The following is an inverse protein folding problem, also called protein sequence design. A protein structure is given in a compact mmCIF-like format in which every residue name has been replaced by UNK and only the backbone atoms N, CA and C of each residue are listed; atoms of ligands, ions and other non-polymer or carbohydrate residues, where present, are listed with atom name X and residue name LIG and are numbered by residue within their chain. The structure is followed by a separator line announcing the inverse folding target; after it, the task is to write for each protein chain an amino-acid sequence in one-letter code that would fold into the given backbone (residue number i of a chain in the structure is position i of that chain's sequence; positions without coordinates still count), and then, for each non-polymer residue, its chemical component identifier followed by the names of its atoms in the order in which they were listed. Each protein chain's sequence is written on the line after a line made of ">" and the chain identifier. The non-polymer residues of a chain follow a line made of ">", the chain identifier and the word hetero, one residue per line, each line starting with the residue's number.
data_IF_719950633455
#
_entry.id   IF_719950633455
#
_cell.length_a   1.000
_cell.length_b   1.000
_cell.length_c   1.000
_cell.angle_alpha   90.00
_cell.angle_beta   90.00
_cell.angle_gamma   90.00
#
_symmetry.space_group_name_H-M   'P 1'
#
loop_
_entity.id
_entity.type
_entity.pdbx_description
1 polymer ?
#
# COMPACT_ATOMS: atom_id res chain seq x y z
N UNK A 1 4.58 -1.04 -12.38
CA UNK A 1 5.64 -1.38 -11.21
C UNK A 1 5.41 -2.49 -10.54
N UNK A 2 6.46 -3.40 -9.82
CA UNK A 2 6.12 -4.98 -9.73
C UNK A 2 5.60 -4.15 -8.32
N UNK A 3 4.49 -5.53 -7.64
CA UNK A 3 3.83 -5.23 -6.48
C UNK A 3 4.44 -5.64 -6.01
N UNK A 4 5.07 -5.83 -4.75
CA UNK A 4 5.49 -6.30 -3.66
C UNK A 4 4.59 -6.07 -2.24
N UNK A 5 4.16 -7.72 -1.94
CA UNK A 5 3.05 -7.85 -0.63
C UNK A 5 4.11 -8.24 0.33
N UNK A 6 3.30 -8.10 1.22
CA UNK A 6 3.80 -7.39 2.84
C UNK A 6 5.39 -7.27 3.29
N UNK A 7 5.85 -6.33 2.36
CA UNK A 7 7.25 -5.76 2.30
C UNK A 7 6.51 -4.16 2.13
N UNK A 8 7.54 -3.34 3.01
CA UNK A 8 7.12 -2.14 3.50
C UNK A 8 7.70 -1.38 2.54
N UNK A 9 7.34 -0.20 2.22
CA UNK A 9 8.18 0.89 0.99
C UNK A 9 7.45 2.31 1.88
N UNK A 10 8.67 3.16 1.49
CA UNK A 10 8.64 4.29 1.40
C UNK A 10 7.80 5.12 0.34
N UNK A 11 7.29 5.93 0.51
CA UNK A 11 6.42 6.67 -0.44
C UNK A 11 7.18 8.05 -0.63
N UNK A 12 8.07 8.27 -1.98
CA UNK A 12 9.27 9.10 -1.55
C UNK A 12 8.34 10.10 -2.78
N UNK A 13 7.41 10.46 -3.39
CA UNK A 13 6.91 11.47 -4.33
C UNK A 13 4.82 10.68 -4.26
N UNK A 14 4.46 12.00 -4.64
CA UNK A 14 3.08 11.71 -4.54
C UNK A 14 2.01 11.98 -3.42
N UNK A 15 1.10 11.83 -3.50
CA UNK A 15 -0.13 11.66 -2.61
C UNK A 15 0.74 10.66 -1.17
N UNK A 16 0.53 11.44 0.27
CA UNK A 16 1.09 10.74 1.33
C UNK A 16 2.76 11.04 1.25
N UNK A 17 3.69 11.85 0.65
CA UNK A 17 4.56 11.91 0.27
C UNK A 17 5.35 11.95 1.70
N UNK A 18 6.67 10.65 2.31
CA UNK A 18 7.19 11.08 3.07
C UNK A 18 6.15 9.45 4.10
N UNK A 19 5.13 8.79 4.12
CA UNK A 19 4.41 7.89 4.59
C UNK A 19 5.38 6.81 3.91
N UNK A 20 5.07 5.46 4.97
CA UNK A 20 5.25 4.12 4.43
C UNK A 20 3.54 3.83 3.77
N UNK A 21 4.03 2.81 3.17
CA UNK A 21 2.90 1.69 2.65
C UNK A 21 3.31 0.16 2.78
N UNK A 22 2.20 -0.52 3.06
CA UNK A 22 2.60 -2.03 2.87
C UNK A 22 1.62 -2.95 2.10
N UNK A 23 1.68 -3.35 1.40
CA UNK A 23 0.47 -4.26 0.32
C UNK A 23 0.43 -5.61 1.05
N UNK A 24 -0.97 -5.94 2.06
CA UNK A 24 -1.23 -7.28 1.83
C UNK A 24 -2.28 -8.24 1.40
N UNK A 25 -2.23 -8.87 1.07
CA UNK A 25 -3.08 -10.28 0.20
C UNK A 25 -3.98 -10.85 1.44
N UNK A 26 -5.23 -10.76 1.25
CA UNK A 26 -6.00 -11.15 1.69
C UNK A 26 -7.39 -11.61 1.11
N UNK A 27 -6.97 -12.12 -0.21
CA UNK A 27 -7.91 -12.64 -1.46
C UNK A 27 -8.28 -14.16 -1.04
N UNK A 28 -7.69 -14.86 -0.39
CA UNK A 28 -8.09 -16.12 0.01
C UNK A 28 -8.47 -16.10 1.46
N UNK A 29 -8.10 -15.31 2.35
CA UNK A 29 -8.79 -15.23 3.37
C UNK A 29 -10.15 -14.54 3.83
N UNK A 30 -10.24 -13.88 4.72
CA UNK A 30 -11.71 -12.90 5.55
C UNK A 30 -12.67 -11.82 4.63
N UNK A 31 -11.96 -11.06 3.87
CA UNK A 31 -12.10 -9.90 3.45
C UNK A 31 -12.53 -10.35 2.06
N UNK A 32 -11.49 -11.10 1.71
CA UNK A 32 -11.55 -11.96 -0.13
C UNK A 32 -10.84 -11.03 -0.96
N UNK A 33 -9.91 -9.82 -0.39
CA UNK A 33 -9.51 -8.48 -1.33
C UNK A 33 -8.33 -8.18 -0.69
N UNK A 34 -7.86 -6.79 -1.24
CA UNK A 34 -6.40 -6.53 -1.00
C UNK A 34 -6.46 -5.12 -0.38
N UNK A 35 -5.57 -5.25 0.70
CA UNK A 35 -4.90 -4.14 2.04
C UNK A 35 -4.43 -3.04 1.29
N UNK A 36 -4.28 -1.80 1.04
CA UNK A 36 -2.97 -0.99 1.05
C UNK A 36 -3.08 -0.68 2.44
N UNK A 37 -2.13 -0.68 2.99
CA UNK A 37 -2.01 0.38 3.90
C UNK A 37 -0.78 1.12 4.24
N UNK A 38 -0.94 2.31 5.11
CA UNK A 38 -0.08 3.92 4.98
C UNK A 38 -0.04 3.96 6.88
N UNK A 39 1.13 4.59 6.99
CA UNK A 39 1.50 4.71 8.20
C UNK A 39 2.63 6.27 8.10
N UNK A 40 2.41 7.10 8.91
CA UNK A 40 3.75 7.54 9.22
C UNK A 40 4.90 6.91 9.89
N UNK A 41 4.97 5.91 10.05
CA UNK A 41 5.68 5.11 10.64
C UNK A 41 6.16 3.96 10.05
N UNK A 42 7.19 2.92 9.93
CA UNK A 42 7.48 1.28 9.27
C UNK A 42 7.09 0.61 9.53
N UNK A 43 7.32 1.02 11.21
CA UNK A 43 6.36 -0.49 12.12
C UNK A 43 4.81 -0.14 12.34
N UNK A 44 4.32 0.47 11.62
CA UNK A 44 2.46 0.41 11.08
C UNK A 44 2.25 0.54 12.97
N UNK A 45 2.45 1.56 13.82
CA UNK A 45 2.48 2.09 14.81
C UNK A 45 1.48 3.40 14.84
N UNK A 46 1.90 4.46 14.09
CA UNK A 46 1.26 5.49 14.21
C UNK A 46 0.53 6.04 13.18
N UNK A 47 -0.91 6.36 13.18
CA UNK A 47 -1.42 7.27 12.28
C UNK A 47 -1.81 6.31 10.86
N UNK A 48 -2.32 4.92 11.66
CA UNK A 48 -2.29 3.92 10.63
C UNK A 48 -3.75 3.79 9.88
N UNK A 49 -3.68 4.12 8.27
CA UNK A 49 -4.90 4.06 7.60
C UNK A 49 -4.61 2.64 6.28
N UNK A 50 -6.44 2.06 6.27
CA UNK A 50 -6.27 1.14 5.44
C UNK A 50 -7.02 1.67 4.05
N UNK A 51 -6.92 0.75 2.76
CA UNK A 51 -8.15 0.82 1.94
C UNK A 51 -8.03 -0.38 1.21
N UNK A 52 -9.23 -0.67 0.83
CA UNK A 52 -9.41 -2.28 0.78
C UNK A 52 -9.65 -2.09 -0.52
N UNK A 53 -9.18 -3.14 -1.52
CA UNK A 53 -9.50 -3.29 -3.13
C UNK A 53 -9.71 -4.86 -3.74
N UNK A 54 -10.45 -4.61 -4.55
CA UNK A 54 -11.20 -6.20 -5.13
C UNK A 54 -9.65 -7.21 -5.64
N UNK A 55 -9.09 -6.82 -6.61
CA UNK A 55 -8.32 -6.94 -7.46
C UNK A 55 -6.79 -6.46 -7.04
N UNK A 56 -6.02 -7.32 -8.21
CA UNK A 56 -4.45 -6.90 -8.30
C UNK A 56 -4.24 -5.10 -9.56
N UNK A 57 -4.85 -5.64 -9.86
CA UNK A 57 -5.51 -4.46 -11.33
C UNK A 57 -5.79 -2.74 -10.54
N UNK A 58 -6.56 -3.16 -9.59
CA UNK A 58 -6.92 -1.77 -8.83
C UNK A 58 -5.73 -1.54 -8.34
N UNK A 59 -4.78 -2.05 -7.50
CA UNK A 59 -3.02 -1.27 -7.16
C UNK A 59 -2.63 -0.62 -7.90
N UNK A 60 -2.53 -1.29 -9.45
CA UNK A 60 -1.75 -0.50 -9.84
C UNK A 60 -2.49 1.24 -10.47
N UNK A 61 -3.91 0.91 -10.84
CA UNK A 61 -4.89 1.91 -10.77
C UNK A 61 -4.49 3.15 -9.43
N UNK A 62 -4.65 2.65 -8.19
CA UNK A 62 -4.47 3.09 -6.74
C UNK A 62 -3.22 3.77 -6.88
N UNK A 63 -2.08 3.27 -7.39
CA UNK A 63 -0.60 3.87 -7.56
C UNK A 63 -0.62 5.17 -8.23
N UNK A 64 -1.26 4.56 -9.40
CA UNK A 64 -0.89 5.34 -10.64
C UNK A 64 -1.88 6.82 -10.09
N UNK A 65 -3.13 6.73 -9.80
CA UNK A 65 -4.23 8.37 -9.64
C UNK A 65 -3.57 8.71 -8.11
N UNK A 66 -2.83 7.81 -7.24
CA UNK A 66 -2.16 8.08 -5.95
C UNK A 66 -0.76 9.33 -6.74
N UNK A 67 -0.31 9.07 -7.66
CA UNK A 67 1.27 9.51 -8.40
C UNK A 67 2.43 8.95 -7.62
N UNK A 68 2.25 7.97 -6.70
CA UNK A 68 3.10 7.20 -6.03
C UNK A 68 4.36 6.41 -6.71
N UNK A 69 5.88 7.31 -6.23
CA UNK A 69 6.89 6.89 -6.29
C UNK A 69 7.40 5.88 -5.41
N UNK A 70 7.38 4.49 -5.16
CA UNK A 70 7.44 3.89 -3.77
C UNK A 70 9.23 3.30 -4.16
N UNK A 71 9.76 3.38 -2.88
CA UNK A 71 11.13 2.76 -2.58
C UNK A 71 10.70 1.58 -1.80
N UNK A 72 10.83 0.64 -2.58
CA UNK A 72 10.80 -1.07 -1.67
C UNK A 72 12.05 -1.34 -0.75
N UNK A 73 11.73 -2.57 0.68
CA UNK A 73 13.01 -2.50 1.26
C UNK A 73 12.96 -4.14 1.21
#
# INVERSE_FOLDING_TARGET
>A
MEIKYAVVGLILKGDDQGKYVKIEDDTSGSTGGIYILISDDEFFTKNVFDDWLLSKDDILEYVEESRWTIQWR
#
